data_IF_868408792180
#
_entry.id   IF_868408792180
#
_cell.length_a   1.000
_cell.length_b   1.000
_cell.length_c   1.000
_cell.angle_alpha   90.00
_cell.angle_beta   90.00
_cell.angle_gamma   90.00
#
_symmetry.space_group_name_H-M   'P 1'
#
loop_
_entity.id
_entity.type
_entity.pdbx_description
1 polymer ?
#
# COMPACT_ATOMS: atom_id res chain seq x y z
N UNK A 1 -9.32 69.60 38.62
CA UNK A 1 -9.35 68.31 39.26
C UNK A 1 -10.15 67.06 38.91
N UNK A 2 -11.31 67.40 39.15
CA UNK A 2 -12.07 66.17 38.16
C UNK A 2 -11.96 65.55 37.36
N UNK A 3 -11.67 66.03 35.99
CA UNK A 3 -11.93 65.71 34.78
C UNK A 3 -10.52 64.82 34.22
N UNK A 4 -9.37 65.61 35.07
CA UNK A 4 -8.06 64.27 35.12
C UNK A 4 -8.14 63.07 35.84
N UNK A 5 -9.10 63.12 37.06
CA UNK A 5 -9.17 61.71 37.56
C UNK A 5 -10.07 61.04 36.85
N UNK A 6 -11.26 61.37 36.56
CA UNK A 6 -12.00 60.44 35.08
C UNK A 6 -11.51 60.13 34.25
N UNK A 7 -10.34 61.01 33.36
CA UNK A 7 -10.02 60.41 32.17
C UNK A 7 -8.96 59.33 33.10
N UNK A 8 -8.21 59.35 33.86
CA UNK A 8 -7.16 58.26 34.56
C UNK A 8 -8.30 56.80 34.95
N UNK A 9 -9.34 56.54 35.02
CA UNK A 9 -10.31 55.64 35.63
C UNK A 9 -10.56 55.07 33.91
N UNK A 10 -10.90 55.89 33.21
CA UNK A 10 -10.90 54.98 31.97
C UNK A 10 -10.06 54.49 31.30
N UNK A 11 -8.71 55.33 31.31
CA UNK A 11 -7.17 54.39 30.83
C UNK A 11 -7.67 53.04 31.58
N UNK A 12 -7.72 53.11 33.29
CA UNK A 12 -7.19 52.07 33.92
C UNK A 12 -8.27 50.97 33.57
N UNK A 13 -9.32 51.32 32.94
CA UNK A 13 -10.28 50.20 32.83
C UNK A 13 -10.31 50.09 31.46
N UNK A 14 -9.67 50.38 30.34
CA UNK A 14 -9.09 50.36 29.07
C UNK A 14 -8.14 49.35 28.85
N UNK A 15 -7.10 49.78 30.07
CA UNK A 15 -6.22 48.74 30.53
C UNK A 15 -6.36 47.39 31.04
N UNK A 16 -7.24 47.63 31.76
CA UNK A 16 -7.34 46.62 32.67
C UNK A 16 -7.99 45.10 31.41
N UNK A 17 -9.19 45.85 30.50
CA UNK A 17 -9.69 44.98 29.49
C UNK A 17 -8.90 44.57 28.14
N UNK A 18 -7.88 45.44 28.18
CA UNK A 18 -6.72 45.43 26.95
C UNK A 18 -5.64 43.67 27.60
N UNK A 19 -5.34 43.95 28.27
CA UNK A 19 -5.20 43.10 29.53
C UNK A 19 -5.36 41.37 30.07
N UNK A 20 -7.05 41.77 29.80
CA UNK A 20 -7.52 40.28 30.08
C UNK A 20 -7.99 39.92 28.16
N UNK A 21 -8.13 40.81 27.29
CA UNK A 21 -7.86 40.40 26.07
C UNK A 21 -6.73 39.85 25.58
N UNK A 22 -5.41 39.94 26.01
CA UNK A 22 -4.38 39.85 26.11
C UNK A 22 -4.10 38.45 26.10
N UNK A 23 -4.59 38.17 27.51
CA UNK A 23 -4.33 36.77 27.97
C UNK A 23 -5.50 35.43 27.32
N UNK A 24 -6.36 36.00 27.32
CA UNK A 24 -7.33 35.57 26.11
C UNK A 24 -7.07 34.80 25.19
N UNK A 25 -6.30 35.46 23.98
CA UNK A 25 -5.69 35.00 23.03
C UNK A 25 -4.63 34.37 23.19
N UNK A 26 -3.73 35.01 24.03
CA UNK A 26 -2.42 33.57 24.67
C UNK A 26 -2.86 33.03 25.12
N UNK A 27 -4.23 32.36 26.00
CA UNK A 27 -4.42 31.13 26.12
C UNK A 27 -4.80 30.25 24.67
N UNK A 28 -5.85 30.98 24.18
CA UNK A 28 -6.41 30.22 22.53
C UNK A 28 -5.37 29.88 21.30
N UNK A 29 -4.12 30.80 21.44
CA UNK A 29 -3.18 30.27 21.01
C UNK A 29 -2.33 29.39 22.03
N UNK A 30 -1.94 29.30 22.55
CA UNK A 30 -1.35 28.04 23.07
C UNK A 30 -2.33 26.57 22.43
N UNK A 31 -3.85 26.82 22.76
CA UNK A 31 -4.41 25.59 23.00
C UNK A 31 -4.82 25.65 21.26
N UNK A 32 -4.71 25.92 20.62
CA UNK A 32 -4.50 26.34 18.76
C UNK A 32 -3.09 25.36 18.27
N UNK A 33 -1.84 26.15 19.53
CA UNK A 33 -0.68 25.61 19.30
C UNK A 33 -0.73 23.40 19.27
N UNK A 34 -1.41 23.58 20.48
CA UNK A 34 -1.73 21.40 20.83
C UNK A 34 -2.39 21.20 20.17
N UNK A 35 -3.25 21.39 19.25
CA UNK A 35 -4.09 20.93 18.54
C UNK A 35 -3.67 20.79 17.25
N UNK A 36 -3.16 21.69 16.50
CA UNK A 36 -2.07 21.58 15.61
C UNK A 36 -0.87 20.07 15.72
N UNK A 37 -0.25 20.36 17.03
CA UNK A 37 0.75 19.65 17.37
C UNK A 37 0.44 18.33 17.04
N UNK A 38 -1.02 17.77 17.79
CA UNK A 38 -1.34 16.97 17.75
C UNK A 38 -2.23 15.79 16.35
N UNK A 39 -2.23 17.59 15.65
CA UNK A 39 -2.99 16.83 14.54
C UNK A 39 -2.37 16.56 13.03
N UNK A 40 -0.74 17.25 13.66
CA UNK A 40 0.42 16.96 12.73
C UNK A 40 0.74 15.44 12.72
N UNK A 41 1.05 15.31 14.05
CA UNK A 41 1.58 13.41 14.32
C UNK A 41 0.77 12.78 13.88
N UNK A 42 -0.89 12.98 14.05
CA UNK A 42 -1.22 12.11 13.26
C UNK A 42 -1.36 11.92 11.90
N UNK A 43 -1.55 12.89 11.11
CA UNK A 43 -0.80 12.77 9.79
C UNK A 43 0.33 12.14 9.65
N UNK A 44 1.18 12.55 10.53
CA UNK A 44 2.46 11.93 9.91
C UNK A 44 2.17 10.78 10.44
N UNK A 45 1.36 9.84 11.82
CA UNK A 45 1.96 8.52 11.05
C UNK A 45 0.74 7.95 10.13
N UNK A 46 -0.40 8.27 9.85
CA UNK A 46 -0.99 8.10 8.75
C UNK A 46 0.00 7.92 7.36
N UNK A 47 0.42 8.73 7.15
CA UNK A 47 1.27 9.03 5.91
C UNK A 47 2.57 8.20 6.32
N UNK A 48 3.10 7.77 7.10
CA UNK A 48 3.85 6.76 6.97
C UNK A 48 3.08 5.37 6.75
N UNK A 49 2.28 5.37 7.76
CA UNK A 49 1.26 4.05 7.27
C UNK A 49 1.04 3.86 5.39
N UNK A 50 0.58 4.32 5.26
CA UNK A 50 0.02 4.74 3.94
C UNK A 50 1.17 4.46 2.95
N UNK A 51 2.59 5.39 3.24
CA UNK A 51 3.89 4.80 2.13
C UNK A 51 4.23 3.69 2.56
N UNK A 52 4.07 2.56 3.35
CA UNK A 52 4.49 1.24 3.71
C UNK A 52 3.61 0.49 3.32
N UNK A 53 2.39 0.88 2.98
CA UNK A 53 0.76 0.07 2.08
C UNK A 53 1.82 0.09 0.57
N UNK A 54 2.12 1.17 0.34
CA UNK A 54 2.19 1.55 -1.47
C UNK A 54 3.25 0.56 -1.06
N UNK A 55 4.52 0.74 -0.40
CA UNK A 55 5.92 -0.27 -1.08
C UNK A 55 5.23 -1.61 -0.92
N UNK A 56 4.39 -2.15 -0.26
CA UNK A 56 3.75 -3.39 0.17
C UNK A 56 3.45 -3.75 -1.44
N UNK A 57 2.28 -2.69 -1.35
CA UNK A 57 1.82 -2.88 -2.75
C UNK A 57 2.60 -3.04 -4.21
N UNK A 58 3.58 -2.10 -4.29
CA UNK A 58 4.84 -2.45 -5.98
C UNK A 58 6.10 -3.34 -4.97
N UNK A 59 6.26 -3.71 -3.96
CA UNK A 59 6.95 -5.06 -4.12
C UNK A 59 5.72 -6.21 -4.44
N UNK A 60 4.30 -6.46 -4.14
CA UNK A 60 3.69 -7.41 -4.75
C UNK A 60 3.93 -7.35 -6.22
N UNK A 61 3.22 -5.94 -7.03
CA UNK A 61 3.38 -5.99 -8.38
C UNK A 61 4.25 -6.25 -9.08
N UNK A 62 5.58 -6.29 -8.61
CA UNK A 62 6.77 -6.65 -8.93
C UNK A 62 7.26 -7.95 -8.81
N UNK A 63 6.58 -8.66 -7.86
CA UNK A 63 6.93 -10.00 -7.56
C UNK A 63 5.64 -10.93 -8.91
N UNK A 64 4.68 -9.60 -9.11
CA UNK A 64 3.56 -10.21 -9.90
C UNK A 64 4.45 -10.66 -11.26
N UNK A 65 4.98 -9.32 -11.73
CA UNK A 65 5.36 -8.71 -12.64
C UNK A 65 7.04 -9.97 -12.79
N UNK A 66 7.46 -9.99 -12.00
CA UNK A 66 8.65 -11.30 -12.05
C UNK A 66 8.06 -12.92 -12.86
N UNK A 67 6.81 -13.50 -11.90
CA UNK A 67 6.18 -14.30 -11.79
C UNK A 67 6.00 -14.39 -13.37
N UNK A 68 5.21 -13.17 -14.28
CA UNK A 68 4.67 -13.25 -14.84
C UNK A 68 6.04 -13.47 -16.49
N UNK A 69 6.97 -12.59 -16.12
CA UNK A 69 7.93 -12.94 -16.85
C UNK A 69 8.99 -14.62 -17.32
N UNK A 70 8.62 -14.73 -15.55
CA UNK A 70 9.31 -16.60 -15.56
C UNK A 70 7.57 -17.42 -16.48
N UNK A 71 6.71 -17.23 -16.47
CA UNK A 71 5.66 -17.70 -17.17
C UNK A 71 5.77 -18.25 -18.33
N UNK A 72 5.67 -16.62 -18.86
CA UNK A 72 6.07 -16.43 -20.12
C UNK A 72 7.16 -17.21 -21.12
N UNK A 73 8.53 -17.24 -20.78
CA UNK A 73 9.20 -17.83 -21.05
C UNK A 73 9.35 -19.59 -20.74
N UNK A 74 8.58 -19.89 -19.36
CA UNK A 74 8.32 -21.39 -19.54
C UNK A 74 7.10 -21.72 -20.80
N UNK A 75 6.25 -20.83 -20.87
CA UNK A 75 5.25 -21.31 -21.98
C UNK A 75 5.83 -21.49 -23.23
N UNK A 76 6.55 -20.10 -23.60
CA UNK A 76 7.43 -19.89 -24.88
C UNK A 76 8.28 -21.17 -25.30
N UNK A 77 9.14 -22.10 -24.16
CA UNK A 77 10.03 -22.99 -24.53
C UNK A 77 9.13 -24.04 -24.33
N UNK A 78 8.14 -23.98 -23.86
CA UNK A 78 7.06 -25.44 -23.83
C UNK A 78 6.36 -25.37 -25.48
N UNK A 79 6.43 -24.45 -25.77
CA UNK A 79 5.71 -24.57 -27.29
C UNK A 79 6.86 -24.55 -28.38
N UNK A 80 7.89 -24.36 -28.13
CA UNK A 80 9.04 -24.59 -29.23
C UNK A 80 9.66 -26.15 -28.53
N UNK A 81 9.96 -26.08 -27.89
CA UNK A 81 10.11 -28.11 -27.56
C UNK A 81 9.36 -28.87 -27.92
N UNK A 82 10.05 -29.86 -28.85
CA UNK A 82 9.65 -31.00 -29.33
C UNK A 82 9.48 -32.31 -28.45
N UNK A 83 10.20 -32.92 -27.27
CA UNK A 83 11.01 -33.73 -26.56
C UNK A 83 9.46 -33.76 -25.25
N UNK A 84 9.07 -34.54 -25.21
CA UNK A 84 7.87 -34.71 -24.60
C UNK A 84 8.23 -34.89 -22.93
N UNK A 85 9.07 -35.46 -22.31
CA UNK A 85 9.64 -34.84 -21.21
C UNK A 85 10.25 -33.78 -21.03
N UNK A 86 10.59 -33.15 -21.25
CA UNK A 86 10.79 -31.73 -21.20
C UNK A 86 9.54 -30.75 -21.18
N UNK A 87 8.70 -30.95 -22.12
CA UNK A 87 6.98 -30.55 -22.19
C UNK A 87 6.56 -30.84 -20.61
N UNK A 88 6.36 -32.16 -19.92
CA UNK A 88 5.88 -32.24 -19.13
C UNK A 88 6.38 -31.52 -17.61
N UNK A 89 7.78 -31.71 -17.65
CA UNK A 89 8.40 -30.76 -16.41
C UNK A 89 7.98 -29.27 -16.77
N UNK A 90 7.84 -28.50 -18.10
CA UNK A 90 7.30 -27.16 -18.12
C UNK A 90 6.28 -27.12 -18.06
N UNK A 91 5.24 -28.06 -18.24
CA UNK A 91 3.67 -28.16 -17.44
C UNK A 91 3.34 -28.41 -16.04
N UNK A 92 4.68 -29.18 -15.42
CA UNK A 92 4.18 -28.67 -13.96
C UNK A 92 4.44 -27.25 -13.69
N UNK A 93 5.62 -26.76 -14.10
CA UNK A 93 6.04 -25.35 -13.54
C UNK A 93 4.81 -24.24 -14.44
N UNK A 94 4.40 -24.56 -15.08
CA UNK A 94 3.10 -23.60 -15.84
C UNK A 94 2.01 -23.73 -14.60
N UNK A 95 1.73 -25.12 -14.28
CA UNK A 95 0.40 -25.20 -13.46
C UNK A 95 0.87 -24.69 -11.69
N UNK A 96 2.00 -24.79 -11.50
CA UNK A 96 2.86 -24.59 -10.23
C UNK A 96 2.26 -22.87 -10.09
N UNK A 97 3.00 -22.24 -10.82
CA UNK A 97 2.54 -20.46 -11.06
C UNK A 97 1.25 -20.31 -11.30
N UNK A 98 0.37 -20.56 -12.03
CA UNK A 98 -0.99 -20.92 -12.27
C UNK A 98 -1.73 -20.89 -11.58
N UNK A 99 -1.47 -21.77 -10.27
CA UNK A 99 -1.95 -22.59 -9.10
C UNK A 99 -3.03 -23.83 -9.78
N UNK A 100 -2.91 -24.52 -10.28
CA UNK A 100 -3.96 -25.71 -11.19
C UNK A 100 -4.68 -26.57 -10.16
N UNK A 101 -5.39 -26.49 -10.00
CA UNK A 101 -6.53 -27.37 -9.29
C UNK A 101 -6.10 -28.95 -9.96
N UNK A 102 -6.30 -29.71 -8.46
CA UNK A 102 -5.59 -31.04 -9.01
C UNK A 102 -6.72 -31.72 -10.17
N UNK A 103 -8.11 -31.29 -9.92
CA UNK A 103 -9.03 -31.67 -11.09
C UNK A 103 -8.80 -31.07 -12.74
N UNK A 104 -7.87 -29.92 -12.66
CA UNK A 104 -7.59 -28.88 -14.05
C UNK A 104 -6.27 -30.04 -14.45
N UNK A 105 -5.15 -30.33 -13.49
CA UNK A 105 -3.58 -30.84 -13.77
C UNK A 105 -4.52 -32.22 -14.32
N UNK A 106 -5.37 -33.37 -14.16
CA UNK A 106 -5.48 -34.72 -14.49
C UNK A 106 -5.83 -34.60 -16.04
N UNK A 107 -7.02 -33.38 -16.20
CA UNK A 107 -6.99 -33.04 -17.48
C UNK A 107 -5.85 -33.15 -18.64
N UNK A 108 -5.00 -32.11 -18.31
CA UNK A 108 -3.41 -31.74 -19.23
C UNK A 108 -2.95 -32.73 -18.96
N UNK A 109 -2.53 -33.67 -17.83
CA UNK A 109 -2.00 -34.63 -18.18
C UNK A 109 -2.26 -36.40 -18.81
N UNK A 110 -3.63 -36.22 -19.36
CA UNK A 110 -4.40 -37.21 -19.87
C UNK A 110 -3.76 -36.74 -21.34
N UNK A 111 -4.07 -35.61 -21.92
CA UNK A 111 -3.45 -35.57 -23.41
C UNK A 111 -2.03 -35.37 -23.54
N UNK A 112 -1.26 -36.22 -23.16
CA UNK A 112 0.26 -36.33 -23.65
C UNK A 112 0.57 -37.80 -23.35
N UNK A 113 -0.61 -38.66 -23.79
CA UNK A 113 -0.29 -39.88 -23.71
C UNK A 113 0.16 -40.02 -24.50
N UNK A 114 1.58 -40.84 -24.56
CA UNK A 114 2.54 -41.53 -25.90
C UNK A 114 1.87 -42.62 -26.73
N UNK A 115 1.91 -42.53 -28.15
CA UNK A 115 1.40 -42.88 -28.97
C UNK A 115 2.15 -44.45 -29.15
N UNK A 116 1.18 -45.56 -28.07
CA UNK A 116 1.00 -46.82 -28.15
C UNK A 116 1.36 -47.74 -29.52
N UNK A 117 2.36 -47.90 -30.05
CA UNK A 117 2.91 -48.68 -30.95
C UNK A 117 2.39 -50.38 -30.69
N UNK A 118 1.78 -50.46 -31.75
CA UNK A 118 0.74 -51.60 -32.08
C UNK A 118 1.46 -53.30 -32.13
N UNK A 119 1.40 -53.99 -30.97
CA UNK A 119 2.62 -54.93 -30.95
C UNK A 119 2.26 -55.95 -32.28
N UNK A 120 2.18 -55.64 -33.50
CA UNK A 120 2.40 -57.05 -34.11
C UNK A 120 2.77 -58.22 -34.07
N UNK A 121 2.07 -59.25 -33.92
CA UNK A 121 1.98 -60.82 -33.96
C UNK A 121 3.04 -61.57 -34.87
#
# INVERSE_FOLDING_TARGET
MLHYAHELARRDVEISNLRKAKHRLECALRELQRAAATEEEQHREKTNELKEEVERLQRCQSREGANLEYLKNVVLSFLLTNDSNSKRHMLNAIAAVLKFSSSELDKVSCTHKPPTQPNVK
#
